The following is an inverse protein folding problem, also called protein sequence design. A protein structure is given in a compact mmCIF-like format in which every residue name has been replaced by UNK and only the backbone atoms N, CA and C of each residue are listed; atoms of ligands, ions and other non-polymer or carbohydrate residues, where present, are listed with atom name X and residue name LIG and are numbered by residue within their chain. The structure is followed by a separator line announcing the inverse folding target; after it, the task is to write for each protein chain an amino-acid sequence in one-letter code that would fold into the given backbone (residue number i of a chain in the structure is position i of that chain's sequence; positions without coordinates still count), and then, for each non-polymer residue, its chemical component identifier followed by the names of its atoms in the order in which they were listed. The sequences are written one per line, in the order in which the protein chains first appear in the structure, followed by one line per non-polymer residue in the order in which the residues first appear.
data_IF_908573182429
#
_entry.id   IF_908573182429
#
_cell.length_a   1.000
_cell.length_b   1.000
_cell.length_c   1.000
_cell.angle_alpha   90.00
_cell.angle_beta   90.00
_cell.angle_gamma   90.00
#
_symmetry.space_group_name_H-M   'P 1'
#
loop_
_entity.id
_entity.type
_entity.pdbx_description
1 polymer ?
#
# COMPACT_ATOMS: atom_id res chain seq x y z
N UNK A 1 -7.90 29.11 32.54
CA UNK A 1 -7.68 27.81 31.74
C UNK A 1 -6.32 28.06 30.62
N UNK A 2 -5.45 28.13 30.56
CA UNK A 2 -4.77 27.97 29.38
C UNK A 2 -3.21 27.76 29.75
N UNK A 3 -3.23 26.36 30.33
CA UNK A 3 -1.86 26.31 30.30
C UNK A 3 -0.75 24.80 29.57
N UNK A 4 -1.80 24.31 28.55
CA UNK A 4 -1.69 23.18 27.49
C UNK A 4 -0.91 23.73 26.13
N UNK A 5 -0.63 25.00 25.60
CA UNK A 5 -0.10 25.03 24.41
C UNK A 5 0.94 24.35 24.10
N UNK A 6 2.13 25.10 25.09
CA UNK A 6 3.67 24.34 25.10
C UNK A 6 3.36 22.87 25.32
N UNK A 7 3.09 22.13 26.22
CA UNK A 7 3.14 20.85 25.95
C UNK A 7 2.64 19.97 24.92
N UNK A 8 1.65 20.40 24.56
CA UNK A 8 0.93 20.04 23.52
C UNK A 8 1.96 20.11 22.13
N UNK A 9 2.19 20.81 21.72
CA UNK A 9 3.08 21.89 21.01
C UNK A 9 4.68 21.00 20.67
N UNK A 10 5.23 20.75 22.32
CA UNK A 10 6.58 20.10 21.81
C UNK A 10 6.13 18.39 21.91
N UNK A 11 5.25 18.04 22.56
CA UNK A 11 4.84 16.41 22.22
C UNK A 11 4.37 16.03 20.07
N UNK A 12 3.62 17.25 20.05
CA UNK A 12 3.83 17.45 18.54
C UNK A 12 4.92 17.55 17.88
N UNK A 13 5.87 18.43 18.07
CA UNK A 13 7.05 18.84 17.65
C UNK A 13 7.83 17.69 17.89
N UNK A 14 8.23 17.02 18.93
CA UNK A 14 9.26 15.59 19.08
C UNK A 14 8.69 14.15 18.17
N UNK A 15 7.18 14.17 18.05
CA UNK A 15 6.34 13.40 17.23
C UNK A 15 7.08 13.74 15.90
N UNK A 16 6.54 14.74 15.50
CA UNK A 16 7.11 14.72 13.93
C UNK A 16 8.80 14.92 13.72
N UNK A 17 9.47 15.28 14.65
CA UNK A 17 10.52 15.10 14.29
C UNK A 17 11.18 13.63 14.19
N UNK A 18 10.55 12.59 14.92
CA UNK A 18 10.72 11.84 15.25
C UNK A 18 10.70 10.91 13.85
N UNK A 19 9.39 10.99 13.12
CA UNK A 19 9.19 10.46 12.10
C UNK A 19 9.69 11.25 10.53
N UNK A 20 9.92 12.39 10.74
CA UNK A 20 10.97 12.95 9.27
C UNK A 20 12.33 12.88 9.58
N UNK A 21 12.85 12.88 10.90
CA UNK A 21 14.28 12.59 11.04
C UNK A 21 15.14 11.64 10.01
N UNK A 22 14.44 10.33 10.09
CA UNK A 22 14.51 9.25 9.35
C UNK A 22 14.51 9.41 7.64
N UNK A 23 13.36 10.26 7.84
CA UNK A 23 13.18 10.08 5.92
C UNK A 23 14.21 11.24 5.54
N UNK A 24 14.31 12.51 6.32
CA UNK A 24 15.76 13.38 5.61
C UNK A 24 16.66 12.62 5.83
N UNK A 25 17.27 11.91 6.53
CA UNK A 25 18.79 11.17 6.77
C UNK A 25 18.59 9.99 5.66
N UNK A 26 17.64 9.47 5.27
CA UNK A 26 17.84 8.78 3.81
C UNK A 26 18.08 9.95 2.82
N UNK A 27 17.35 11.14 2.57
CA UNK A 27 17.89 11.88 1.80
C UNK A 27 18.93 12.34 1.75
N UNK A 28 19.23 12.55 2.89
CA UNK A 28 20.97 13.26 3.11
C UNK A 28 21.60 11.83 2.23
N UNK A 29 21.69 10.80 3.11
CA UNK A 29 22.28 9.80 2.76
C UNK A 29 22.36 9.29 1.15
N UNK A 30 21.51 9.50 0.58
CA UNK A 30 21.18 9.24 -1.05
C UNK A 30 22.70 10.07 -2.01
N UNK A 31 22.50 11.33 -1.41
CA UNK A 31 23.96 12.01 -1.99
C UNK A 31 25.38 11.60 -1.39
N UNK A 32 25.23 10.38 -0.56
CA UNK A 32 26.57 9.68 -0.30
C UNK A 32 27.18 9.14 -1.37
N UNK A 33 28.43 9.49 -1.62
CA UNK A 33 29.65 8.23 -2.72
C UNK A 33 29.42 7.13 -2.22
N UNK A 34 29.48 6.56 -1.04
CA UNK A 34 30.03 5.27 -0.69
C UNK A 34 28.88 4.39 -0.48
N UNK A 35 29.17 3.21 -1.06
CA UNK A 35 28.09 2.26 -0.73
C UNK A 35 27.78 1.64 0.70
N UNK A 36 28.23 2.41 1.91
CA UNK A 36 28.37 1.91 2.98
C UNK A 36 27.63 3.43 3.92
N UNK A 37 26.45 3.32 4.52
CA UNK A 37 26.14 4.32 4.83
C UNK A 37 27.16 4.86 6.45
N UNK A 38 27.31 4.02 7.16
CA UNK A 38 28.37 4.36 7.91
C UNK A 38 30.08 5.15 7.52
N UNK A 39 29.95 4.96 6.49
CA UNK A 39 31.13 5.72 5.99
C UNK A 39 30.70 6.91 5.14
N UNK A 40 31.33 8.28 4.99
CA UNK A 40 31.03 8.98 4.32
C UNK A 40 32.27 9.36 2.73
N UNK A 41 31.23 9.51 1.43
CA UNK A 41 32.19 9.18 1.29
C UNK A 41 32.59 10.76 0.02
N UNK A 42 31.41 11.32 0.46
CA UNK A 42 31.57 13.07 -0.24
C UNK A 42 30.67 13.12 -0.96
N UNK A 43 29.68 13.91 -1.15
CA UNK A 43 29.01 14.51 -1.88
C UNK A 43 28.58 13.88 -3.54
N UNK A 44 27.58 13.14 -3.78
CA UNK A 44 27.53 12.61 -5.40
C UNK A 44 26.13 12.57 -5.50
N UNK A 45 25.93 12.70 -7.12
CA UNK A 45 24.26 12.07 -8.03
C UNK A 45 25.03 10.99 -8.30
N UNK A 46 25.79 10.59 -8.19
CA UNK A 46 26.14 9.39 -9.14
C UNK A 46 24.43 7.92 -8.88
N UNK A 47 23.87 7.71 -7.73
CA UNK A 47 23.34 7.02 -7.76
C UNK A 47 21.90 6.94 -8.54
N UNK A 48 21.79 8.47 -8.61
CA UNK A 48 20.41 9.11 -9.61
C UNK A 48 20.91 8.65 -10.58
N UNK A 49 22.04 9.08 -11.22
CA UNK A 49 22.21 8.42 -12.92
C UNK A 49 22.65 7.17 -13.26
N UNK A 50 23.28 6.12 -12.21
CA UNK A 50 23.12 4.63 -12.12
C UNK A 50 21.49 4.14 -12.15
N UNK A 51 20.45 4.69 -11.27
CA UNK A 51 19.06 4.39 -11.33
C UNK A 51 18.64 4.05 -12.47
N UNK A 52 18.66 5.81 -13.44
CA UNK A 52 18.06 5.69 -14.93
C UNK A 52 18.88 4.78 -15.86
N UNK A 53 20.03 4.75 -15.49
CA UNK A 53 20.37 3.40 -16.38
C UNK A 53 20.07 2.03 -16.39
N UNK A 54 19.84 1.87 -15.33
CA UNK A 54 19.34 0.43 -14.66
C UNK A 54 17.65 0.18 -15.28
N UNK A 55 18.09 -0.26 -16.85
CA UNK A 55 16.69 -0.87 -17.15
C UNK A 55 15.56 -1.81 -16.45
N UNK A 56 16.21 -2.95 -15.75
CA UNK A 56 14.98 -3.70 -14.69
C UNK A 56 14.41 -2.78 -13.74
N UNK A 57 15.60 -2.03 -12.99
CA UNK A 57 14.78 -0.96 -11.95
C UNK A 57 13.53 -0.16 -12.60
N UNK A 58 13.98 0.44 -13.79
CA UNK A 58 13.11 1.64 -14.16
C UNK A 58 11.95 0.46 -14.86
N UNK A 59 11.70 -0.24 -15.40
CA UNK A 59 10.73 -1.24 -15.71
C UNK A 59 10.36 -2.12 -14.77
N UNK A 60 10.26 -1.96 -13.60
CA UNK A 60 10.25 -2.23 -12.50
C UNK A 60 8.97 -1.34 -12.12
N UNK A 61 9.43 -0.24 -12.36
CA UNK A 61 9.19 1.12 -11.92
C UNK A 61 7.49 1.59 -12.78
N UNK A 62 7.92 1.05 -13.80
CA UNK A 62 6.75 1.53 -14.79
C UNK A 62 5.51 0.37 -14.49
N UNK A 63 6.20 -0.61 -14.90
CA UNK A 63 4.99 -2.08 -14.08
C UNK A 63 4.31 -1.85 -12.68
N UNK A 64 4.98 -1.10 -11.92
CA UNK A 64 4.51 -0.70 -10.46
C UNK A 64 3.22 0.28 -10.45
N UNK A 65 3.88 1.16 -11.35
CA UNK A 65 2.88 2.27 -11.46
C UNK A 65 1.56 1.80 -12.31
N UNK A 66 1.23 1.27 -12.81
CA UNK A 66 0.50 0.21 -14.22
C UNK A 66 -0.18 -0.18 -13.15
N UNK A 67 0.12 -1.23 -12.40
CA UNK A 67 -0.30 -1.91 -11.42
C UNK A 67 -1.16 -0.81 -10.35
N UNK A 68 -0.75 0.13 -10.29
CA UNK A 68 -1.05 1.34 -8.99
C UNK A 68 -2.19 2.01 -9.52
N UNK A 69 -2.24 2.33 -10.60
CA UNK A 69 -3.21 3.03 -11.40
C UNK A 69 -4.69 2.20 -11.95
N UNK A 70 -4.08 0.88 -12.04
CA UNK A 70 -5.28 -0.13 -12.33
C UNK A 70 -6.05 -0.33 -11.34
N UNK A 71 -5.20 -0.83 -10.10
CA UNK A 71 -5.42 -0.95 -9.01
C UNK A 71 -6.70 -0.03 -8.43
N UNK A 72 -5.99 1.57 -8.03
CA UNK A 72 -6.81 2.43 -7.35
C UNK A 72 -7.60 2.68 -8.07
N UNK A 73 -8.20 2.50 -9.68
CA UNK A 73 -9.41 3.13 -10.72
C UNK A 73 -10.40 1.60 -10.22
N UNK A 74 -10.45 0.52 -10.38
CA UNK A 74 -10.72 -0.72 -10.08
C UNK A 74 -11.12 -0.82 -8.41
N UNK A 75 -10.39 -0.70 -7.63
CA UNK A 75 -10.77 -0.41 -6.26
C UNK A 75 -11.87 0.46 -6.03
N UNK A 76 -11.50 1.64 -6.17
CA UNK A 76 -12.22 2.67 -5.84
C UNK A 76 -13.90 2.63 -6.58
N UNK A 77 -13.95 2.17 -7.41
CA UNK A 77 -15.39 2.32 -8.40
C UNK A 77 -15.98 0.76 -7.12
N UNK A 78 -15.55 -0.34 -7.52
CA UNK A 78 -15.72 -1.74 -6.82
C UNK A 78 -16.27 -0.74 -5.04
N UNK A 79 -14.88 -0.26 -4.50
CA UNK A 79 -14.91 -0.27 -2.93
C UNK A 79 -16.13 1.00 -2.47
N UNK A 80 -16.40 1.79 -3.47
CA UNK A 80 -17.35 2.79 -3.49
C UNK A 80 -18.85 2.46 -3.87
N UNK A 81 -19.06 1.07 -4.17
CA UNK A 81 -20.24 0.32 -4.45
C UNK A 81 -20.58 -0.34 -3.14
N UNK A 82 -19.52 -1.16 -2.88
CA UNK A 82 -19.52 -2.16 -1.46
C UNK A 82 -20.11 -0.95 -0.19
N UNK A 83 -19.33 0.37 -0.04
CA UNK A 83 -19.43 1.04 0.86
C UNK A 83 -20.42 1.47 1.08
N UNK A 84 -21.15 2.14 -0.11
CA UNK A 84 -22.05 2.84 -0.08
C UNK A 84 -23.36 1.65 -0.13
N UNK A 85 -23.32 0.68 -0.31
CA UNK A 85 -24.31 -0.51 -0.15
C UNK A 85 -24.56 -0.99 1.39
N UNK A 86 -23.13 -0.74 2.16
CA UNK A 86 -22.87 -1.27 3.75
C UNK A 86 -23.57 0.21 4.23
N UNK A 87 -23.26 1.33 4.11
CA UNK A 87 -24.12 2.62 5.12
C UNK A 87 -25.31 2.76 4.53
N UNK A 88 -26.01 2.58 3.10
CA UNK A 88 -27.65 3.07 2.89
C UNK A 88 -28.42 1.94 2.79
N UNK A 89 -27.90 0.98 2.91
CA UNK A 89 -28.82 -0.59 3.20
C UNK A 89 -29.04 -1.04 4.58
N UNK A 90 -29.96 -0.62 5.41
CA UNK A 90 -29.78 -1.10 6.53
C UNK A 90 -30.22 -2.22 6.93
N UNK A 91 -30.68 -3.43 6.47
CA UNK A 91 -30.89 -4.75 6.41
C UNK A 91 -31.09 -5.85 4.94
N UNK A 92 -30.23 -6.48 4.90
CA UNK A 92 -29.79 -7.20 3.65
C UNK A 92 -29.78 -9.01 4.10
N UNK A 93 -30.16 -9.61 3.28
CA UNK A 93 -29.81 -11.48 3.71
C UNK A 93 -28.05 -11.40 3.12
N UNK A 94 -27.63 -11.77 4.26
CA UNK A 94 -26.12 -11.67 4.43
C UNK A 94 -25.42 -10.62 4.80
N UNK A 95 -25.86 -9.34 5.00
CA UNK A 95 -25.28 -8.40 5.78
C UNK A 95 -23.88 -8.34 6.56
N UNK A 96 -24.28 -9.29 7.46
CA UNK A 96 -22.84 -9.52 8.54
C UNK A 96 -21.60 -10.00 8.18
N UNK A 97 -22.18 -11.17 7.22
CA UNK A 97 -20.78 -12.09 6.33
C UNK A 97 -20.36 -11.19 5.28
N UNK A 98 -20.90 -10.71 4.57
CA UNK A 98 -20.74 -9.34 3.40
C UNK A 98 -19.89 -7.98 4.50
N UNK A 99 -19.99 -7.42 5.06
CA UNK A 99 -19.20 -6.44 6.01
C UNK A 99 -18.04 -7.08 6.87
N UNK A 100 -17.84 -8.41 7.20
CA UNK A 100 -17.17 -9.64 7.45
C UNK A 100 -16.05 -9.57 6.75
N UNK A 101 -16.55 -9.61 5.42
CA UNK A 101 -15.58 -9.91 4.24
C UNK A 101 -15.11 -8.60 3.87
N UNK A 102 -15.76 -7.98 3.98
CA UNK A 102 -15.04 -6.18 3.49
C UNK A 102 -13.77 -5.96 4.57
N UNK A 103 -14.67 -5.89 5.73
CA UNK A 103 -13.51 -5.69 7.28
C UNK A 103 -12.39 -6.66 7.41
N UNK A 104 -12.57 -7.63 7.03
CA UNK A 104 -11.23 -8.90 7.48
C UNK A 104 -10.29 -8.48 6.60
N UNK A 105 -9.81 -7.88 5.55
CA UNK A 105 -8.34 -7.50 4.90
C UNK A 105 -7.81 -6.51 5.73
N UNK A 106 -8.46 -6.07 6.71
CA UNK A 106 -8.21 -4.87 7.29
C UNK A 106 -7.49 -4.62 8.85
N UNK A 107 -7.82 -6.07 9.26
CA UNK A 107 -7.50 -6.64 10.53
C UNK A 107 -6.21 -7.77 10.20
N UNK A 108 -6.00 -7.98 9.02
CA UNK A 108 -5.32 -9.14 8.78
C UNK A 108 -3.72 -8.35 8.43
N UNK A 109 -2.82 -9.23 9.53
CA UNK A 109 -1.49 -8.43 8.49
C UNK A 109 -0.74 -8.83 7.02
N UNK A 110 -0.47 -7.92 6.50
CA UNK A 110 -0.23 -7.87 5.34
C UNK A 110 0.83 -9.20 4.15
N UNK A 111 1.52 -9.68 4.99
CA UNK A 111 2.26 -10.75 4.77
C UNK A 111 0.75 -12.22 4.70
N UNK A 112 0.29 -12.18 5.54
CA UNK A 112 -0.63 -13.15 5.77
C UNK A 112 -1.32 -13.01 4.51
N UNK A 113 -2.08 -11.73 4.23
CA UNK A 113 -3.15 -11.49 2.77
C UNK A 113 -2.39 -11.72 1.47
N UNK A 114 -1.24 -11.31 1.50
CA UNK A 114 -0.52 -11.77 0.18
C UNK A 114 -0.19 -13.32 -0.28
N UNK A 115 0.35 -13.72 1.51
CA UNK A 115 0.77 -15.48 0.78
C UNK A 115 -0.78 -15.96 0.61
N UNK A 116 -2.16 -15.79 0.88
CA UNK A 116 -3.32 -16.36 1.03
C UNK A 116 -3.87 -16.41 -0.34
N UNK A 117 -3.37 -15.19 -0.57
CA UNK A 117 -3.59 -14.64 -2.31
C UNK A 117 -2.76 -15.40 -3.01
N UNK A 118 -1.54 -15.90 -3.07
CA UNK A 118 -1.21 -16.73 -4.03
C UNK A 118 -1.31 -18.08 -3.76
N UNK A 119 -1.79 -18.58 -2.64
CA UNK A 119 -2.23 -19.38 -3.25
C UNK A 119 -3.44 -19.87 -3.26
N UNK A 120 -4.60 -19.01 -3.30
CA UNK A 120 -5.35 -18.34 -4.01
C UNK A 120 -5.31 -19.12 -5.47
N UNK A 121 -3.99 -18.03 -5.83
CA UNK A 121 -3.65 -18.20 -7.47
C UNK A 121 -3.49 -19.73 -7.88
N UNK A 122 -2.32 -20.47 -6.82
CA UNK A 122 -2.02 -21.85 -7.11
C UNK A 122 -2.97 -22.82 -7.37
N UNK A 123 -4.43 -22.65 -6.40
CA UNK A 123 -5.05 -23.77 -6.22
C UNK A 123 -6.08 -23.30 -7.50
N UNK A 124 -6.41 -21.49 -7.45
CA UNK A 124 -7.47 -21.30 -9.20
C UNK A 124 -6.16 -22.14 -10.21
N UNK A 125 -5.50 -22.28 -10.47
CA UNK A 125 -4.74 -22.63 -11.86
C UNK A 125 -4.66 -24.41 -11.62
N UNK A 126 -4.41 -24.61 -10.23
CA UNK A 126 -5.10 -26.31 -10.46
C UNK A 126 -6.48 -26.78 -10.97
N UNK A 127 -7.14 -26.10 -10.69
CA UNK A 127 -8.89 -26.38 -10.73
C UNK A 127 -9.31 -25.79 -12.12
N UNK A 128 -8.95 -24.44 -12.28
CA UNK A 128 -9.71 -23.70 -13.74
C UNK A 128 -8.65 -23.41 -14.94
N UNK A 129 -7.52 -23.96 -14.66
CA UNK A 129 -6.16 -24.22 -15.04
C UNK A 129 -5.67 -22.43 -15.69
N UNK A 130 -6.70 -21.51 -14.74
CA UNK A 130 -5.84 -20.28 -14.95
C UNK A 130 -5.39 -19.38 -13.54
N UNK A 131 -4.52 -18.80 -13.14
CA UNK A 131 -3.24 -18.36 -14.20
C UNK A 131 -2.56 -19.33 -14.58
N UNK A 132 -2.24 -19.23 -15.96
CA UNK A 132 -0.97 -19.97 -16.74
C UNK A 132 0.20 -19.39 -16.14
N UNK A 133 0.70 -18.35 -15.92
CA UNK A 133 1.52 -17.82 -15.16
C UNK A 133 1.21 -16.51 -14.39
N UNK A 134 1.92 -15.99 -13.17
CA UNK A 134 1.94 -15.59 -11.97
C UNK A 134 2.71 -14.31 -12.72
N UNK A 135 1.96 -13.19 -12.12
CA UNK A 135 2.45 -11.88 -13.02
C UNK A 135 1.39 -10.83 -12.67
N UNK A 136 1.46 -9.43 -13.77
CA UNK A 136 1.21 -8.29 -13.38
C UNK A 136 -0.27 -9.01 -13.33
N UNK A 137 -1.36 -9.58 -13.93
CA UNK A 137 -2.69 -9.92 -13.38
C UNK A 137 -3.41 -10.17 -12.44
N UNK A 138 -2.48 -11.14 -11.34
CA UNK A 138 -2.12 -11.94 -10.24
C UNK A 138 -2.31 -11.09 -9.17
N UNK A 139 -1.32 -9.86 -9.34
CA UNK A 139 -0.58 -8.52 -8.90
C UNK A 139 -1.55 -7.92 -8.44
N UNK A 140 -1.73 -7.75 -9.47
CA UNK A 140 -3.25 -6.59 -9.91
C UNK A 140 -4.33 -6.89 -9.22
N UNK A 141 -4.83 -8.09 -9.29
CA UNK A 141 -6.32 -8.51 -8.59
C UNK A 141 -5.89 -8.68 -7.12
N UNK A 142 -4.60 -9.09 -7.05
CA UNK A 142 -4.13 -8.54 -5.24
C UNK A 142 -4.42 -7.35 -4.71
N UNK A 143 -4.04 -6.84 -5.35
CA UNK A 143 -4.70 -5.54 -5.29
C UNK A 143 -4.85 -4.39 -4.87
N UNK A 144 -6.53 -4.90 -5.82
CA UNK A 144 -7.56 -4.35 -6.07
C UNK A 144 -8.33 -4.84 -4.89
N UNK A 145 -8.42 -6.06 -4.51
CA UNK A 145 -9.07 -6.99 -3.62
C UNK A 145 -8.66 -5.92 -1.75
N UNK A 146 -6.89 -5.83 -1.78
CA UNK A 146 -6.76 -4.56 -0.80
C UNK A 146 -7.42 -3.51 -0.77
N UNK A 147 -6.91 -3.36 -1.57
CA UNK A 147 -7.11 -1.53 -1.71
C UNK A 147 -9.05 -1.20 -1.69
N UNK A 148 -9.57 -2.02 -2.20
CA UNK A 148 -11.62 -2.14 -2.31
C UNK A 148 -11.69 -2.12 -0.79
N UNK A 149 -10.82 -2.41 0.22
CA UNK A 149 -11.34 -2.57 2.10
C UNK A 149 -10.91 -1.42 2.52
N UNK A 150 -10.46 -0.71 1.83
CA UNK A 150 -9.78 0.74 2.25
C UNK A 150 -11.10 1.72 2.00
N UNK A 151 -10.83 1.67 0.39
CA UNK A 151 -12.34 2.32 -0.17
C UNK A 151 -13.47 2.49 0.75
N UNK A 152 -13.95 1.05 0.40
CA UNK A 152 -15.47 0.35 1.15
C UNK A 152 -15.82 1.31 2.95
N UNK A 153 -14.33 1.29 3.27
CA UNK A 153 -14.53 1.66 4.77
C UNK A 153 -14.38 2.90 5.10
N UNK A 154 -13.94 3.83 4.25
CA UNK A 154 -13.54 4.83 3.66
C UNK A 154 -15.06 5.57 3.53
N UNK A 155 -15.46 4.89 2.46
CA UNK A 155 -16.95 5.70 2.09
C UNK A 155 -18.05 5.40 2.46
N UNK A 156 -18.53 3.99 3.93
CA UNK A 156 -18.95 3.45 5.08
C UNK A 156 -18.98 4.79 6.31
N UNK A 157 -18.00 5.14 6.24
CA UNK A 157 -17.85 6.03 7.08
C UNK A 157 -18.16 7.39 7.40
N UNK A 158 -18.40 8.01 6.41
CA UNK A 158 -18.92 8.76 5.61
C UNK A 158 -20.10 9.24 5.58
#
# INVERSE_FOLDING_TARGET
MNRRPIFLISCLCFGFAFLYIPILSMIVFSFNRSRLATVWGGFSTQWYGKLLHNDQVMRAAILSLEIALLSATFATILGTMAGIALARFKRFRGRTLFSGLVTAPLVMPEVITGISSLLLFILMAQWIGWPAQRGFTTITIAHITFCLTYVATIVQSR
#
